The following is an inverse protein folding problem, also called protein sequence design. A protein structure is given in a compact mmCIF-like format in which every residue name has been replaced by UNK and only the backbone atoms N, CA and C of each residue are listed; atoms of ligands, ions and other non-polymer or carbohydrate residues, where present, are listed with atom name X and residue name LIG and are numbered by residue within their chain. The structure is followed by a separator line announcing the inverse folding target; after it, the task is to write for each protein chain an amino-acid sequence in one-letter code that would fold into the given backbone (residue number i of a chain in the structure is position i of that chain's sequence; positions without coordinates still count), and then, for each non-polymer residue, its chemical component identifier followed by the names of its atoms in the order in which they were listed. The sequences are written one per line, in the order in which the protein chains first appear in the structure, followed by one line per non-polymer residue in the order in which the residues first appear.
data_IF_628144804464
#
_entry.id   IF_628144804464
#
_cell.length_a   1.000
_cell.length_b   1.000
_cell.length_c   1.000
_cell.angle_alpha   90.00
_cell.angle_beta   90.00
_cell.angle_gamma   90.00
#
_symmetry.space_group_name_H-M   'P 1'
#
loop_
_entity.id
_entity.type
_entity.pdbx_description
1 polymer ?
#
# COMPACT_ATOMS: atom_id res chain seq x y z
N UNK A 1 4.01 22.12 6.63
CA UNK A 1 3.87 21.69 5.46
C UNK A 1 2.54 21.54 5.12
N UNK A 2 2.13 21.63 4.42
CA UNK A 2 0.26 20.71 4.01
C UNK A 2 0.74 19.90 3.30
N UNK A 3 0.76 18.38 3.96
CA UNK A 3 0.79 17.19 3.06
C UNK A 3 -0.47 16.94 2.00
N UNK A 4 -0.33 17.27 0.50
CA UNK A 4 -1.38 16.86 -0.01
C UNK A 4 -2.28 15.38 0.17
N UNK A 5 -3.46 15.06 -0.14
CA UNK A 5 -3.93 13.74 0.10
C UNK A 5 -5.24 14.13 -0.96
N UNK A 6 -4.66 12.78 -1.86
CA UNK A 6 -6.04 12.82 -3.33
C UNK A 6 -6.33 10.90 -2.83
N UNK A 7 -7.62 10.70 -3.04
CA UNK A 7 -7.95 9.68 -2.64
C UNK A 7 -8.57 9.34 -4.24
N UNK A 8 -8.33 7.71 -4.35
CA UNK A 8 -9.22 7.52 -5.88
C UNK A 8 -9.71 5.86 -5.42
N UNK A 9 -11.10 6.05 -5.70
CA UNK A 9 -12.27 4.84 -5.19
C UNK A 9 -12.19 4.49 -6.52
N UNK A 10 -12.69 2.68 -6.14
CA UNK A 10 -12.71 1.91 -7.09
C UNK A 10 -11.64 1.63 -8.85
N UNK A 11 -10.57 2.08 -8.25
CA UNK A 11 -9.32 1.90 -8.96
C UNK A 11 -9.30 1.07 -10.19
N UNK A 12 -9.68 -0.31 -10.27
CA UNK A 12 -9.96 -1.52 -10.27
C UNK A 12 -11.60 -1.92 -10.60
N UNK A 13 -11.65 -2.44 -11.47
CA UNK A 13 -12.45 -3.58 -12.41
C UNK A 13 -13.22 -4.30 -11.10
N UNK A 14 -14.14 -4.75 -10.72
CA UNK A 14 -14.72 -5.76 -9.44
C UNK A 14 -13.83 -6.84 -9.72
N UNK A 15 -13.81 -7.66 -10.82
CA UNK A 15 -13.09 -8.84 -10.96
C UNK A 15 -12.09 -9.22 -10.75
N UNK A 16 -10.74 -7.95 -11.15
CA UNK A 16 -9.59 -7.78 -11.06
C UNK A 16 -8.91 -7.47 -9.83
N UNK A 17 -9.81 -6.68 -8.58
CA UNK A 17 -9.63 -6.26 -7.42
C UNK A 17 -9.24 -7.65 -6.66
N UNK A 18 -10.50 -8.76 -7.16
CA UNK A 18 -10.77 -10.11 -6.40
C UNK A 18 -9.52 -10.19 -7.14
N UNK A 19 -8.75 -10.57 -7.71
CA UNK A 19 -7.99 -11.30 -8.12
C UNK A 19 -6.77 -10.92 -7.59
N UNK A 20 -6.31 -9.59 -7.58
CA UNK A 20 -5.51 -8.85 -6.59
C UNK A 20 -5.45 -9.44 -5.18
N UNK A 21 -6.79 -9.05 -4.29
CA UNK A 21 -6.60 -9.68 -3.03
C UNK A 21 -6.56 -10.95 -2.68
N UNK A 22 -6.87 -12.25 -4.08
CA UNK A 22 -6.99 -13.38 -3.81
C UNK A 22 -5.12 -13.50 -3.75
N UNK A 23 -4.72 -12.76 -4.65
CA UNK A 23 -2.75 -13.01 -4.56
C UNK A 23 -2.02 -12.68 -3.21
N UNK A 24 -2.73 -11.39 -2.83
CA UNK A 24 -2.57 -10.91 -1.04
C UNK A 24 -2.67 -12.08 -0.16
N UNK A 25 -3.73 -12.86 -0.61
CA UNK A 25 -3.92 -14.16 0.64
C UNK A 25 -3.00 -15.31 0.23
N UNK A 26 -2.30 -15.34 -1.12
CA UNK A 26 -1.53 -16.54 -0.96
C UNK A 26 0.18 -16.04 -0.56
N UNK A 27 0.43 -14.63 -0.50
CA UNK A 27 2.14 -14.46 -0.30
C UNK A 27 2.52 -15.02 1.08
N UNK A 28 3.99 -15.25 1.11
CA UNK A 28 4.68 -15.42 2.37
C UNK A 28 4.41 -14.31 3.29
N UNK A 29 3.30 -14.33 4.14
CA UNK A 29 3.69 -12.95 5.49
C UNK A 29 5.18 -13.13 6.55
N UNK A 30 6.01 -11.98 6.17
CA UNK A 30 7.02 -12.05 7.59
C UNK A 30 6.26 -11.18 8.86
N UNK A 31 5.80 -11.60 10.20
CA UNK A 31 5.83 -10.77 11.26
C UNK A 31 6.95 -10.87 11.48
N UNK A 32 6.69 -9.57 12.60
CA UNK A 32 7.87 -8.75 13.40
C UNK A 32 8.53 -7.38 13.25
N UNK A 33 7.91 -6.86 11.72
CA UNK A 33 8.14 -5.80 11.20
C UNK A 33 7.70 -4.47 12.00
N UNK A 34 8.22 -3.28 12.06
CA UNK A 34 7.93 -2.19 12.41
C UNK A 34 8.28 -1.39 11.32
N UNK A 35 7.40 -0.34 11.15
CA UNK A 35 7.65 1.08 10.23
C UNK A 35 8.51 2.22 11.29
N UNK A 36 8.52 2.16 12.31
CA UNK A 36 9.55 3.30 13.13
C UNK A 36 10.60 2.30 14.06
N UNK A 37 11.44 2.77 14.10
CA UNK A 37 12.73 1.53 14.81
C UNK A 37 12.38 2.09 16.33
N UNK A 38 12.26 0.71 16.88
CA UNK A 38 11.77 1.16 18.17
C UNK A 38 10.10 0.99 18.48
N UNK A 39 9.76 0.53 17.84
CA UNK A 39 8.46 0.86 18.43
C UNK A 39 7.59 -0.51 18.91
N UNK A 40 7.02 -0.75 19.52
CA UNK A 40 6.37 -1.85 20.18
C UNK A 40 5.76 -2.96 19.75
N UNK A 41 4.53 -1.92 18.77
CA UNK A 41 3.63 -2.54 17.96
C UNK A 41 3.96 -3.36 16.68
N UNK A 42 4.36 -4.49 16.21
CA UNK A 42 4.82 -4.72 14.92
C UNK A 42 3.50 -5.68 14.13
N UNK A 43 3.99 -5.58 13.06
CA UNK A 43 2.68 -6.05 11.79
C UNK A 43 3.24 -7.54 11.29
N UNK A 44 2.76 -7.47 9.98
CA UNK A 44 2.61 -8.49 9.12
C UNK A 44 3.31 -7.54 7.56
N UNK A 45 4.64 -8.33 7.05
CA UNK A 45 5.51 -7.73 6.00
C UNK A 45 5.68 -8.62 5.55
N UNK A 46 6.19 -7.88 3.73
CA UNK A 46 6.54 -8.93 2.85
C UNK A 46 7.20 -7.54 1.80
N UNK A 47 8.31 -7.57 2.00
CA UNK A 47 9.27 -6.70 0.70
C UNK A 47 9.21 -7.41 -0.30
N UNK A 48 8.62 -6.66 -1.55
CA UNK A 48 8.48 -7.39 -3.05
C UNK A 48 9.66 -6.55 -3.89
N UNK A 49 10.15 -5.32 -3.85
CA UNK A 49 11.37 -4.93 -4.86
C UNK A 49 11.38 -2.99 -4.74
N UNK A 50 12.62 -2.87 -4.99
CA UNK A 50 13.16 -1.07 -5.65
C UNK A 50 12.69 -0.97 -6.95
N UNK A 51 12.61 -2.00 -7.65
CA UNK A 51 12.64 -1.28 -9.33
C UNK A 51 11.07 -2.68 -9.74
N UNK A 52 10.56 -2.46 -10.41
CA UNK A 52 9.79 -3.44 -11.10
C UNK A 52 10.20 -5.29 -11.86
N UNK A 53 11.74 -4.49 -12.14
CA UNK A 53 12.34 -6.08 -12.30
C UNK A 53 12.47 -6.78 -11.50
N UNK A 54 12.90 -6.20 -9.93
CA UNK A 54 13.20 -7.20 -9.31
C UNK A 54 11.97 -7.47 -8.87
N UNK A 55 11.33 -7.00 -8.44
CA UNK A 55 9.21 -7.21 -8.02
C UNK A 55 9.19 -8.62 -8.63
N UNK A 56 9.40 -8.48 -9.84
CA UNK A 56 8.85 -9.22 -11.01
C UNK A 56 9.78 -10.56 -10.49
N UNK A 57 11.07 -10.53 -10.75
CA UNK A 57 12.04 -11.76 -10.04
C UNK A 57 11.14 -12.07 -8.68
N UNK A 58 11.06 -11.26 -7.81
CA UNK A 58 10.62 -11.89 -6.73
C UNK A 58 9.17 -12.41 -6.71
N UNK A 59 8.46 -12.56 -8.14
CA UNK A 59 7.47 -13.12 -8.45
C UNK A 59 5.96 -12.18 -7.98
N UNK A 60 5.90 -11.25 -7.81
CA UNK A 60 5.16 -9.92 -7.71
C UNK A 60 4.64 -9.21 -8.82
N UNK A 61 4.74 -10.11 -9.81
CA UNK A 61 4.61 -9.40 -11.27
C UNK A 61 3.25 -9.16 -11.37
N UNK A 62 2.01 -9.42 -10.53
CA UNK A 62 0.74 -9.03 -10.64
C UNK A 62 0.59 -7.56 -9.67
N UNK A 63 1.69 -7.66 -8.98
CA UNK A 63 1.75 -5.90 -8.45
C UNK A 63 2.21 -4.83 -8.98
N UNK A 64 3.44 -5.54 -9.65
CA UNK A 64 4.06 -4.18 -10.97
C UNK A 64 2.75 -3.97 -11.91
N UNK A 65 2.03 -4.89 -12.40
CA UNK A 65 0.58 -4.69 -13.07
C UNK A 65 -0.39 -4.07 -12.53
N UNK A 66 -0.20 -3.71 -11.42
CA UNK A 66 -1.60 -2.79 -10.25
C UNK A 66 -0.37 -2.12 -10.54
N UNK A 67 0.56 -1.64 -10.14
CA UNK A 67 1.02 -0.02 -10.14
C UNK A 67 0.84 0.21 -11.32
N UNK A 68 0.83 -0.07 -12.54
CA UNK A 68 0.94 0.19 -14.37
C UNK A 68 -0.61 0.63 -14.37
N UNK A 69 -1.29 -0.19 -14.07
CA UNK A 69 -2.64 -0.15 -14.10
C UNK A 69 -3.33 1.03 -13.25
N UNK A 70 -3.01 1.65 -12.30
CA UNK A 70 -3.29 2.56 -11.55
C UNK A 70 -1.85 4.53 -12.31
N UNK A 71 -0.86 3.85 -12.05
CA UNK A 71 -0.01 4.74 -12.77
C UNK A 71 -0.20 5.54 -14.11
N UNK A 72 -0.91 4.28 -14.86
CA UNK A 72 -1.66 5.25 -16.50
C UNK A 72 -2.92 5.51 -16.49
N UNK A 73 -3.70 5.02 -15.45
CA UNK A 73 -5.23 5.36 -15.54
C UNK A 73 -5.22 7.17 -15.50
N UNK A 74 -4.41 7.12 -13.85
CA UNK A 74 -4.57 8.59 -13.24
C UNK A 74 -3.30 9.34 -13.89
N UNK A 75 -2.61 9.03 -14.81
CA UNK A 75 -1.47 9.88 -15.51
C UNK A 75 -0.46 10.34 -14.32
N UNK A 76 -0.31 9.90 -13.61
CA UNK A 76 0.93 10.27 -12.23
C UNK A 76 1.99 10.53 -13.00
N UNK A 77 2.65 10.59 -14.07
CA UNK A 77 3.84 11.01 -14.62
C UNK A 77 3.09 13.10 -14.91
N UNK A 78 2.63 12.97 -15.55
CA UNK A 78 1.62 14.40 -15.61
C UNK A 78 1.06 15.18 -14.30
N UNK A 79 0.23 14.20 -13.70
CA UNK A 79 -0.14 14.90 -12.32
C UNK A 79 0.88 15.06 -11.11
N UNK A 80 1.55 14.26 -10.80
CA UNK A 80 2.32 14.17 -9.86
C UNK A 80 3.86 14.50 -10.27
N UNK A 81 4.15 14.21 -11.12
CA UNK A 81 5.94 14.01 -11.54
C UNK A 81 6.48 12.82 -11.31
N UNK A 82 5.86 11.32 -11.12
CA UNK A 82 6.26 10.56 -10.77
C UNK A 82 6.72 10.07 -12.31
N UNK A 83 7.97 9.06 -11.98
CA UNK A 83 8.20 8.57 -13.17
C UNK A 83 8.45 7.20 -12.86
N UNK A 84 8.36 6.47 -11.41
CA UNK A 84 9.04 4.96 -11.09
C UNK A 84 8.50 5.19 -9.49
N UNK A 85 8.43 4.06 -8.69
CA UNK A 85 8.45 3.98 -7.48
C UNK A 85 10.13 3.44 -6.90
N UNK A 86 9.70 4.08 -5.78
CA UNK A 86 11.39 3.93 -4.95
C UNK A 86 10.77 1.93 -4.58
N UNK A 87 9.84 1.61 -3.91
CA UNK A 87 10.07 0.81 -3.73
C UNK A 87 8.29 -0.10 -3.56
N UNK A 88 8.18 -1.18 -3.64
CA UNK A 88 7.02 -2.03 -3.24
C UNK A 88 7.22 -2.85 -1.68
N UNK A 89 5.82 -2.70 -1.07
CA UNK A 89 5.83 -3.68 -0.09
C UNK A 89 4.54 -3.96 0.36
N UNK A 90 4.21 -5.11 0.98
CA UNK A 90 2.72 -5.40 1.62
C UNK A 90 3.20 -4.94 3.42
N UNK A 91 2.14 -4.63 3.79
CA UNK A 91 1.67 -4.58 5.05
C UNK A 91 0.56 -5.77 5.29
N UNK A 92 0.15 -5.96 6.62
CA UNK A 92 -1.09 -6.17 7.06
C UNK A 92 -1.44 -6.02 8.46
N UNK A 93 -2.28 -5.48 8.85
CA UNK A 93 -2.07 -5.03 10.57
C UNK A 93 -3.17 -6.03 11.17
N UNK A 94 -3.03 -6.64 12.16
CA UNK A 94 -3.69 -7.59 13.01
C UNK A 94 -4.66 -6.63 13.54
N UNK A 95 -5.87 -7.16 14.21
CA UNK A 95 -6.56 -6.63 15.32
C UNK A 95 -6.37 -5.67 16.71
N UNK A 96 -6.38 -4.93 16.98
CA UNK A 96 -5.68 -4.24 18.61
C UNK A 96 -3.79 -3.96 18.46
N UNK A 97 -3.48 -3.90 16.80
CA UNK A 97 -2.16 -3.13 16.84
C UNK A 97 -2.76 -1.54 16.14
N UNK A 98 -1.49 -0.48 17.20
CA UNK A 98 -1.76 0.70 16.77
C UNK A 98 -0.38 0.86 16.52
N UNK A 99 0.09 1.14 15.38
CA UNK A 99 1.48 1.54 14.67
C UNK A 99 1.43 3.44 15.29
N UNK A 100 2.90 3.50 15.19
CA UNK A 100 3.27 4.97 15.35
C UNK A 100 3.09 5.57 14.74
N UNK A 101 2.69 7.48 14.38
CA UNK A 101 2.95 7.97 13.33
C UNK A 101 4.39 8.15 13.09
N UNK A 102 4.57 8.33 11.83
CA UNK A 102 5.34 8.29 10.64
C UNK A 102 5.90 8.73 10.13
N UNK A 103 6.79 9.24 9.29
CA UNK A 103 6.62 9.72 7.60
C UNK A 103 7.90 8.74 6.73
N UNK A 104 7.34 8.72 5.44
CA UNK A 104 7.90 7.56 4.12
C UNK A 104 9.06 8.52 3.95
N UNK A 105 10.62 7.79 3.42
CA UNK A 105 11.27 8.71 2.96
C UNK A 105 11.30 8.64 1.21
N UNK A 106 10.36 9.15 0.51
CA UNK A 106 10.03 9.68 -0.86
C UNK A 106 8.79 10.85 -0.76
N UNK A 107 9.45 11.21 -2.20
CA UNK A 107 8.34 12.64 -2.34
C UNK A 107 6.68 12.13 -2.46
N UNK A 108 6.09 10.80 -2.73
CA UNK A 108 5.02 10.34 -2.71
C UNK A 108 4.68 8.84 -2.08
N UNK A 109 4.03 8.49 -1.25
CA UNK A 109 3.51 7.56 -0.72
C UNK A 109 2.01 7.11 -1.47
N UNK A 110 2.11 6.20 -1.78
CA UNK A 110 0.69 4.96 -2.35
C UNK A 110 0.24 4.66 -1.69
N UNK A 111 -1.09 4.24 -1.16
CA UNK A 111 -1.55 3.26 -0.40
C UNK A 111 -2.62 2.36 -1.15
N UNK A 112 -2.38 0.91 -1.44
CA UNK A 112 -3.80 0.70 -2.05
C UNK A 112 -4.43 -0.50 -0.84
N UNK A 113 -5.94 -0.30 -0.94
CA UNK A 113 -6.28 -1.26 0.25
C UNK A 113 -7.73 -2.34 -0.81
N UNK A 114 -6.55 -3.17 -0.72
CA UNK A 114 -7.19 -4.46 -1.36
C UNK A 114 -8.66 -4.95 -0.73
N UNK A 115 -9.08 -5.12 -0.23
CA UNK A 115 -9.79 -5.94 1.29
C UNK A 115 -11.65 -5.04 0.36
N UNK A 116 -12.21 -5.98 -0.43
CA UNK A 116 -13.63 -5.61 -1.27
C UNK A 116 -14.66 -5.37 -0.01
N UNK A 117 -14.22 -6.04 1.14
CA UNK A 117 -15.71 -6.03 1.87
C UNK A 117 -15.57 -5.47 3.61
N UNK A 118 -14.43 -4.48 3.52
CA UNK A 118 -14.23 -3.69 4.84
C UNK A 118 -15.40 -2.99 5.04
N UNK A 119 -15.69 -3.31 6.80
CA UNK A 119 -16.75 -2.61 7.48
C UNK A 119 -16.13 -1.19 8.55
N UNK A 120 -16.53 -0.75 8.32
CA UNK A 120 -16.44 1.03 9.49
C UNK A 120 -15.70 0.37 10.81
N UNK A 121 -16.78 -0.27 10.98
CA UNK A 121 -16.74 -0.44 12.89
C UNK A 121 -15.67 -1.86 13.06
N UNK A 122 -14.81 -2.46 11.96
CA UNK A 122 -13.45 -2.79 12.08
C UNK A 122 -12.41 -2.51 12.34
N UNK A 123 -12.33 -0.53 12.30
CA UNK A 123 -11.39 -0.13 12.79
C UNK A 123 -10.31 0.05 11.78
N UNK A 124 -9.26 0.43 12.04
CA UNK A 124 -7.87 0.17 11.01
C UNK A 124 -7.74 1.31 10.22
N UNK A 125 -8.85 2.48 10.06
CA UNK A 125 -8.34 3.24 9.43
C UNK A 125 -6.86 4.07 9.27
N UNK A 126 -6.97 4.58 8.20
CA UNK A 126 -5.39 5.40 8.12
C UNK A 126 -5.54 6.45 8.20
N UNK A 127 -4.62 7.14 9.20
CA UNK A 127 -4.46 8.48 9.58
C UNK A 127 -3.55 9.48 9.05
N UNK A 128 -4.05 10.36 8.62
CA UNK A 128 -2.70 11.66 7.95
C UNK A 128 -2.90 13.07 8.13
N UNK A 129 -2.23 13.17 8.71
CA UNK A 129 -1.76 14.68 9.27
C UNK A 129 -2.52 14.97 10.34
N UNK A 130 -2.97 14.08 11.18
CA UNK A 130 -4.50 14.01 12.47
C UNK A 130 -5.48 13.47 11.79
N UNK A 131 -5.73 13.60 10.85
CA UNK A 131 -7.48 13.18 10.05
C UNK A 131 -7.42 12.32 9.91
N UNK A 132 -8.60 10.98 10.38
CA UNK A 132 -8.83 9.98 9.58
C UNK A 132 -9.17 10.09 8.16
N UNK A 133 -8.39 9.26 7.26
CA UNK A 133 -9.23 9.28 5.81
C UNK A 133 -10.01 8.14 5.77
N UNK A 134 -11.19 8.92 5.05
CA UNK A 134 -12.60 8.23 5.02
C UNK A 134 -12.65 7.21 3.75
#
# INVERSE_FOLDING_TARGET
MNSRLDIYDNVLEGHIAELIFMQMNEVYWKYDYNSKKGEVNKHWHVFCGETEEQAIENGFDWLVQLWQTIFYKYDFKNTYSIERFKRIYLNAHTHGIEPHEHTDDGDFTMIYYPRLDWQKDWGGGTVVGGELVP
#
